data_IF_589859943967
#
_entry.id   IF_589859943967
#
_cell.length_a   1.000
_cell.length_b   1.000
_cell.length_c   1.000
_cell.angle_alpha   90.00
_cell.angle_beta   90.00
_cell.angle_gamma   90.00
#
_symmetry.space_group_name_H-M   'P 1'
#
loop_
_entity.id
_entity.type
_entity.pdbx_description
1 polymer ?
#
# COMPACT_ATOMS: atom_id res chain seq x y z
N UNK A 1 8.55 -8.20 -16.24
CA UNK A 1 7.39 -8.88 -17.00
C UNK A 1 6.16 -8.43 -17.46
N UNK A 2 6.52 -7.20 -18.31
CA UNK A 2 5.86 -6.62 -18.60
C UNK A 2 4.38 -7.48 -19.01
N UNK A 3 4.40 -8.79 -19.21
CA UNK A 3 3.47 -9.68 -18.92
C UNK A 3 2.01 -9.34 -18.63
N UNK A 4 2.77 -8.94 -16.91
CA UNK A 4 1.83 -9.16 -15.54
C UNK A 4 0.99 -7.40 -15.56
N UNK A 5 0.24 -7.16 -17.11
CA UNK A 5 -0.29 -6.14 -16.92
C UNK A 5 -0.05 -5.02 -16.21
N UNK A 6 -0.94 -3.69 -16.19
CA UNK A 6 -0.96 -2.76 -15.99
C UNK A 6 -2.09 -2.24 -14.64
N UNK A 7 -1.46 -2.42 -13.39
CA UNK A 7 -2.39 -1.88 -12.33
C UNK A 7 -3.00 -0.24 -12.57
N UNK A 8 -3.99 0.36 -12.57
CA UNK A 8 -4.84 1.69 -12.59
C UNK A 8 -5.22 2.04 -11.25
N UNK A 9 -4.63 2.81 -10.22
CA UNK A 9 -5.20 3.46 -9.03
C UNK A 9 -5.52 4.88 -9.56
N UNK A 10 -6.99 4.84 -9.49
CA UNK A 10 -7.71 5.97 -9.18
C UNK A 10 -8.00 6.77 -7.84
N UNK A 11 -7.65 8.24 -8.01
CA UNK A 11 -7.76 8.82 -6.81
C UNK A 11 -9.09 10.18 -6.85
N UNK A 12 -10.13 9.52 -5.68
CA UNK A 12 -11.19 10.93 -5.96
C UNK A 12 -10.15 12.27 -5.25
N UNK A 13 -10.43 12.77 -5.84
CA UNK A 13 -10.31 14.60 -5.33
C UNK A 13 -11.33 15.09 -4.85
N UNK A 14 -11.36 15.54 -3.66
CA UNK A 14 -12.69 16.41 -2.81
C UNK A 14 -12.00 17.84 -2.33
N UNK A 15 -12.18 18.92 -2.83
CA UNK A 15 -11.35 20.19 -2.69
C UNK A 15 -10.28 20.31 -2.50
N UNK A 16 -9.83 19.78 -3.80
CA UNK A 16 -8.57 19.75 -3.82
C UNK A 16 -7.86 19.01 -2.99
N UNK A 17 -8.39 17.70 -2.29
CA UNK A 17 -7.71 16.77 -1.64
C UNK A 17 -7.59 15.21 -2.01
N UNK A 18 -6.58 14.98 -1.77
CA UNK A 18 -6.45 13.37 -1.90
C UNK A 18 -6.32 12.59 -1.04
N UNK A 19 -7.26 11.37 -0.74
CA UNK A 19 -7.15 10.51 0.77
C UNK A 19 -6.66 9.15 -0.22
N UNK A 20 -5.75 8.46 1.28
CA UNK A 20 -5.11 7.45 0.68
C UNK A 20 -4.56 7.16 2.49
N UNK A 21 -4.40 5.52 2.37
CA UNK A 21 -4.33 5.37 3.54
C UNK A 21 -2.32 4.58 3.27
N UNK A 22 -1.53 4.52 4.50
CA UNK A 22 -0.30 3.94 4.65
C UNK A 22 -0.29 3.03 5.92
N UNK A 23 0.85 2.20 5.61
CA UNK A 23 0.96 1.46 7.06
C UNK A 23 1.55 2.70 8.32
N UNK A 24 0.58 2.91 9.19
CA UNK A 24 0.86 3.88 10.31
C UNK A 24 2.34 3.60 10.71
N UNK A 25 3.26 2.50 10.70
CA UNK A 25 4.22 2.50 11.20
C UNK A 25 5.50 3.05 10.18
N UNK A 26 5.29 3.41 9.16
CA UNK A 26 5.97 4.02 8.26
C UNK A 26 6.08 5.68 8.72
N UNK A 27 4.69 6.32 9.20
CA UNK A 27 4.62 7.44 9.35
C UNK A 27 5.10 8.25 10.85
N UNK A 28 5.60 6.64 11.80
CA UNK A 28 5.47 7.08 12.61
C UNK A 28 6.91 7.75 12.80
N UNK A 29 7.20 8.59 13.85
CA UNK A 29 7.75 9.40 14.26
C UNK A 29 8.70 10.32 13.31
N UNK A 30 7.65 10.77 11.95
CA UNK A 30 8.12 11.67 11.14
C UNK A 30 7.35 12.65 11.47
N UNK A 31 8.06 13.95 11.50
CA UNK A 31 7.87 15.11 11.92
C UNK A 31 7.67 16.49 10.60
N UNK A 32 6.51 17.47 10.75
CA UNK A 32 5.92 18.44 9.61
C UNK A 32 7.57 18.89 8.87
N UNK A 33 7.58 18.67 7.72
CA UNK A 33 8.60 19.12 7.24
C UNK A 33 9.77 17.46 5.99
N UNK A 34 9.58 16.36 6.62
CA UNK A 34 9.78 15.08 6.31
C UNK A 34 9.27 14.92 5.02
N UNK A 35 10.01 14.44 4.47
CA UNK A 35 9.96 13.96 2.87
C UNK A 35 9.77 12.14 2.61
N UNK A 36 8.78 12.03 1.97
CA UNK A 36 8.77 10.77 1.49
C UNK A 36 7.92 10.44 0.29
N UNK A 37 8.17 9.38 -0.50
CA UNK A 37 7.55 8.89 -2.01
C UNK A 37 6.38 8.21 -1.90
N UNK A 38 5.27 8.19 -2.22
CA UNK A 38 4.46 7.02 -2.05
C UNK A 38 4.29 6.46 -3.96
N UNK A 39 4.81 4.91 -3.89
CA UNK A 39 4.95 3.72 -4.64
C UNK A 39 4.43 3.91 -5.86
N UNK A 40 5.12 4.33 -6.62
CA UNK A 40 3.97 4.92 -8.38
C UNK A 40 3.54 5.66 -8.46
N UNK A 41 2.81 6.99 -7.26
CA UNK A 41 2.22 8.40 -7.48
C UNK A 41 2.92 9.45 -7.39
N UNK A 42 3.64 9.76 -6.24
CA UNK A 42 4.47 11.46 -5.65
C UNK A 42 5.19 11.44 -4.44
N UNK A 43 6.05 12.22 -4.67
CA UNK A 43 6.81 12.75 -3.82
C UNK A 43 6.18 13.47 -2.91
N UNK A 44 6.11 13.43 -1.76
CA UNK A 44 5.41 14.16 -0.95
C UNK A 44 5.84 15.07 0.31
N UNK A 45 6.01 16.05 1.04
CA UNK A 45 6.58 16.69 2.23
C UNK A 45 5.04 16.36 3.27
N UNK A 46 5.15 15.95 4.54
CA UNK A 46 4.41 16.10 5.36
C UNK A 46 4.52 17.67 5.84
N UNK A 47 3.19 18.38 5.94
CA UNK A 47 3.21 19.75 6.49
C UNK A 47 2.43 19.37 7.91
N UNK A 48 1.48 18.58 7.88
CA UNK A 48 0.92 18.14 9.66
C UNK A 48 0.97 16.75 9.70
N UNK A 49 0.39 16.03 11.06
CA UNK A 49 0.13 14.78 11.21
C UNK A 49 -1.14 13.97 10.74
N UNK A 50 -0.63 13.30 9.34
CA UNK A 50 -1.42 12.75 8.17
C UNK A 50 -1.84 13.94 6.68
N UNK A 51 -1.28 15.11 6.74
CA UNK A 51 -1.71 15.90 5.87
C UNK A 51 -0.15 16.63 4.83
N UNK A 52 0.11 16.21 3.96
CA UNK A 52 1.34 16.32 3.44
C UNK A 52 0.94 16.95 1.49
N UNK A 53 2.04 17.86 0.75
CA UNK A 53 1.79 18.27 0.14
C UNK A 53 2.67 17.54 -1.21
N UNK A 54 2.53 17.72 -2.57
CA UNK A 54 3.27 16.85 -3.46
C UNK A 54 4.42 17.64 -3.84
N UNK A 55 5.51 17.22 -3.64
CA UNK A 55 6.76 18.44 -4.10
C UNK A 55 7.26 17.87 -5.25
N UNK A 56 7.09 17.02 -5.89
CA UNK A 56 7.57 16.11 -7.59
C UNK A 56 6.47 14.89 -7.58
N UNK A 57 6.48 14.71 -9.03
CA UNK A 57 5.67 13.67 -9.33
C UNK A 57 7.21 12.71 -10.04
N UNK A 58 8.31 13.29 -9.85
CA UNK A 58 9.35 12.65 -10.55
C UNK A 58 9.57 11.74 -9.72
N UNK A 59 10.15 10.29 -10.17
CA UNK A 59 10.50 9.68 -9.39
C UNK A 59 12.12 9.41 -8.28
N UNK A 60 13.16 10.45 -9.95
CA UNK A 60 14.43 10.83 -9.80
C UNK A 60 14.85 11.40 -8.53
N UNK A 61 13.50 12.47 -7.82
CA UNK A 61 13.59 13.62 -6.83
C UNK A 61 13.78 12.46 -5.62
N UNK A 62 12.78 11.13 -5.62
CA UNK A 62 13.23 10.60 -4.04
C UNK A 62 14.91 9.97 -4.51
N UNK A 63 15.16 9.00 -5.38
CA UNK A 63 16.57 8.65 -5.26
C UNK A 63 17.38 9.76 -5.12
N UNK A 64 17.31 10.59 -5.77
CA UNK A 64 18.77 12.14 -5.14
C UNK A 64 18.90 12.13 -3.62
N UNK A 65 17.51 12.39 -3.15
CA UNK A 65 17.64 12.54 -1.21
C UNK A 65 17.03 11.10 -0.54
N UNK A 66 17.33 9.84 -1.59
CA UNK A 66 17.18 8.95 0.12
C UNK A 66 16.00 8.91 0.30
N UNK A 67 14.83 9.59 -0.38
CA UNK A 67 13.54 9.04 0.21
C UNK A 67 13.18 7.76 0.31
N UNK A 68 12.31 7.21 1.42
CA UNK A 68 11.49 6.48 2.33
C UNK A 68 10.54 6.46 1.27
N UNK A 69 10.28 5.28 0.23
CA UNK A 69 9.23 4.82 -0.50
C UNK A 69 8.05 3.76 0.23
N UNK A 70 6.93 4.41 0.26
CA UNK A 70 5.77 3.79 1.01
C UNK A 70 4.49 3.21 0.12
N UNK A 71 4.10 2.05 0.43
CA UNK A 71 3.35 1.44 -0.28
C UNK A 71 1.78 2.32 0.28
N UNK A 72 0.78 2.29 -0.56
CA UNK A 72 -0.39 2.62 -0.19
C UNK A 72 -1.59 2.51 -1.12
N UNK A 73 -2.68 2.71 0.16
CA UNK A 73 -3.66 2.28 -1.28
C UNK A 73 -5.05 3.37 -1.26
N UNK A 74 -5.83 3.56 -2.14
CA UNK A 74 -6.71 4.84 -2.50
C UNK A 74 -8.04 5.23 -1.12
N UNK A 75 -8.12 5.64 -0.16
CA UNK A 75 -8.65 5.30 0.94
C UNK A 75 -10.19 5.16 0.21
N UNK A 76 -10.88 5.88 -0.46
CA UNK A 76 -11.98 5.49 -1.48
C UNK A 76 -12.72 4.08 -1.47
N UNK A 77 -11.45 3.75 -1.96
CA UNK A 77 -12.01 1.89 -3.02
C UNK A 77 -10.96 0.99 -2.38
N UNK A 78 -10.20 1.03 -1.02
CA UNK A 78 -9.34 0.26 0.04
C UNK A 78 -10.53 -1.20 0.21
N UNK A 79 -9.90 -2.03 0.13
CA UNK A 79 -10.31 -3.40 0.78
C UNK A 79 -10.09 -3.84 2.11
N UNK A 80 -10.85 -4.13 2.79
CA UNK A 80 -10.45 -4.79 3.96
C UNK A 80 -10.35 -6.27 3.94
N UNK A 81 -8.59 -6.27 4.29
CA UNK A 81 -8.43 -7.65 4.25
C UNK A 81 -7.76 -8.19 5.21
N UNK A 82 -7.70 -9.40 5.36
CA UNK A 82 -6.94 -10.44 6.60
C UNK A 82 -5.73 -11.38 5.78
N UNK A 83 -4.71 -11.40 6.50
CA UNK A 83 -3.18 -12.18 5.91
C UNK A 83 -3.26 -12.98 7.39
N UNK A 84 -3.18 -14.08 6.64
CA UNK A 84 -3.03 -15.17 7.91
C UNK A 84 -1.51 -15.80 7.74
N UNK A 85 -0.83 -15.64 8.59
CA UNK A 85 0.92 -15.89 9.07
C UNK A 85 1.11 -16.82 10.06
N UNK A 86 1.68 -17.54 9.73
CA UNK A 86 2.11 -18.88 9.78
C UNK A 86 3.93 -19.15 10.76
N UNK A 87 3.30 -18.32 11.73
CA UNK A 87 5.16 -18.82 12.56
C UNK A 87 5.13 -19.62 13.34
N UNK A 88 6.07 -20.52 12.73
CA UNK A 88 6.02 -21.97 13.37
C UNK A 88 4.97 -22.29 13.44
N UNK A 89 4.60 -22.55 14.84
CA UNK A 89 3.42 -23.67 15.31
C UNK A 89 1.97 -22.86 15.60
N UNK A 90 2.35 -21.03 15.57
CA UNK A 90 1.81 -20.36 15.60
C UNK A 90 0.99 -19.77 14.46
N UNK A 91 -0.40 -19.25 14.16
CA UNK A 91 -1.52 -18.62 13.36
C UNK A 91 -1.47 -17.19 13.70
N UNK A 92 -1.04 -16.10 12.80
CA UNK A 92 -1.28 -15.18 13.44
C UNK A 92 -2.00 -14.24 12.48
N UNK A 93 -3.25 -13.69 12.86
CA UNK A 93 -3.80 -12.59 11.81
C UNK A 93 -3.56 -11.23 12.36
N UNK A 94 -2.99 -10.89 10.26
CA UNK A 94 -2.78 -9.48 10.24
C UNK A 94 -3.89 -8.81 9.20
N UNK A 95 -4.69 -8.11 10.11
CA UNK A 95 -5.91 -7.05 9.68
C UNK A 95 -5.25 -6.10 9.22
N UNK A 96 -5.87 -5.39 7.68
CA UNK A 96 -5.25 -3.93 6.72
C UNK A 96 -6.17 -3.91 5.90
N UNK A 97 -5.94 -3.28 5.04
CA UNK A 97 -6.23 -3.10 3.87
C UNK A 97 -5.43 -3.08 2.69
N UNK A 98 -6.42 -3.81 1.42
CA UNK A 98 -5.67 -3.80 0.54
C UNK A 98 -6.06 -2.97 -0.55
N UNK A 99 -5.85 -2.50 -2.05
CA UNK A 99 -5.91 -2.17 -3.28
C UNK A 99 -7.18 -2.91 -3.96
N UNK A 100 -7.63 -2.16 -4.73
CA UNK A 100 -9.07 -2.26 -5.29
C UNK A 100 -9.00 -3.51 -6.07
N UNK A 101 -8.12 -3.90 -6.88
CA UNK A 101 -7.24 -4.92 -7.65
C UNK A 101 -7.47 -6.38 -7.61
N UNK A 102 -7.51 -6.41 -5.57
CA UNK A 102 -7.74 -7.52 -5.35
C UNK A 102 -9.16 -8.15 -5.34
N UNK A 103 -10.21 -7.34 -5.72
CA UNK A 103 -11.41 -7.97 -6.24
C UNK A 103 -11.64 -8.61 -7.41
N UNK A 104 -10.10 -8.43 -8.57
CA UNK A 104 -9.94 -9.58 -9.58
C UNK A 104 -9.50 -10.94 -9.58
N UNK A 105 -9.10 -11.08 -7.97
CA UNK A 105 -8.74 -12.61 -7.78
C UNK A 105 -9.73 -13.13 -7.77
N UNK A 106 -9.16 -14.84 -7.52
CA UNK A 106 -9.79 -15.92 -7.45
C UNK A 106 -9.24 -16.52 -6.22
N UNK A 107 -9.69 -17.29 -5.67
CA UNK A 107 -9.12 -18.34 -4.86
C UNK A 107 -8.35 -19.10 -5.61
N UNK A 108 -6.95 -19.09 -4.93
CA UNK A 108 -5.42 -20.19 -5.05
C UNK A 108 -4.81 -18.87 -5.97
N UNK A 109 -5.42 -17.68 -6.12
CA UNK A 109 -4.73 -16.32 -6.85
C UNK A 109 -3.45 -16.23 -6.20
N UNK A 110 -2.27 -16.03 -7.11
CA UNK A 110 -1.08 -15.40 -6.10
C UNK A 110 -0.84 -14.04 -6.64
N UNK A 111 -1.03 -13.39 -5.06
CA UNK A 111 -0.39 -11.68 -5.29
C UNK A 111 0.98 -11.62 -4.62
N UNK A 112 1.30 -10.12 -4.57
CA UNK A 112 2.52 -9.11 -4.00
C UNK A 112 2.19 -8.62 -3.47
N UNK A 113 2.28 -8.19 -2.49
CA UNK A 113 1.55 -7.40 -1.55
C UNK A 113 3.13 -6.19 -1.54
N UNK A 114 3.20 -5.19 -1.79
CA UNK A 114 4.42 -4.58 -2.10
C UNK A 114 4.98 -4.28 -0.47
N UNK A 115 6.20 -4.44 -0.16
CA UNK A 115 6.48 -4.46 1.53
C UNK A 115 6.25 -5.12 2.64
N UNK A 116 5.33 -6.05 1.88
CA UNK A 116 3.95 -7.05 2.47
C UNK A 116 4.93 -8.59 2.47
N UNK A 117 4.83 -8.84 1.09
CA UNK A 117 4.88 -10.42 0.87
C UNK A 117 4.33 -10.57 -0.09
N UNK A 118 4.91 -11.72 -0.46
CA UNK A 118 3.68 -12.95 -1.29
C UNK A 118 2.35 -13.99 -0.61
N UNK A 119 1.15 -13.29 -0.76
CA UNK A 119 0.29 -14.07 -0.43
C UNK A 119 -0.85 -15.01 -1.34
N UNK A 120 -1.72 -15.69 -1.13
CA UNK A 120 -2.33 -16.63 -1.80
C UNK A 120 -3.50 -15.69 -1.08
N UNK A 121 -4.92 -15.80 -2.05
CA UNK A 121 -6.33 -15.70 -1.75
C UNK A 121 -6.68 -17.06 -1.49
N UNK A 122 -7.53 -17.33 0.06
CA UNK A 122 -7.89 -18.17 0.20
C UNK A 122 -9.46 -18.21 0.68
N UNK A 123 -9.47 -17.07 0.87
CA UNK A 123 -11.36 -16.65 0.73
C UNK A 123 -11.92 -15.30 -0.04
N UNK A 124 -12.41 -15.38 -0.70
CA UNK A 124 -12.64 -14.59 -1.84
C UNK A 124 -13.53 -13.43 -1.07
N UNK A 125 -14.49 -14.33 -0.13
CA UNK A 125 -15.70 -12.99 0.17
C UNK A 125 -15.01 -12.32 1.50
N UNK A 126 -14.63 -12.79 1.95
CA UNK A 126 -14.00 -12.42 3.30
C UNK A 126 -12.79 -11.78 2.93
N UNK A 127 -11.91 -12.05 1.62
CA UNK A 127 -10.95 -10.82 1.61
C UNK A 127 -9.72 -11.61 2.44
N UNK A 128 -9.79 -13.09 2.34
CA UNK A 128 -8.90 -13.57 2.98
C UNK A 128 -7.29 -14.52 3.02
N UNK A 129 -6.31 -14.21 3.09
CA UNK A 129 -4.87 -14.31 2.11
C UNK A 129 -4.28 -15.49 3.41
N UNK A 130 -3.93 -16.45 2.80
CA UNK A 130 -2.66 -16.94 3.40
C UNK A 130 -0.73 -16.25 2.43
N UNK A 131 -0.33 -15.98 4.09
CA UNK A 131 1.57 -15.75 3.86
C UNK A 131 1.94 -16.93 3.11
N UNK A 132 2.62 -16.53 1.95
CA UNK A 132 3.72 -17.38 1.36
C UNK A 132 5.49 -17.02 1.89
N UNK A 133 5.91 -16.19 1.26
CA UNK A 133 7.86 -16.08 1.60
C UNK A 133 7.45 -14.63 1.45
N UNK A 134 8.12 -13.65 1.41
CA UNK A 134 8.74 -12.47 0.76
C UNK A 134 10.08 -12.31 -0.39
#
# INVERSE_FOLDING_TARGET
HPERGVRRLKLKLTDGVARVYVPGGDLRGMRPGAELRLLGLANLRLVAEGVAEVVSADPGYAKARGLPIIQWCPAGSAVPATVLLARGSELEEVKGLAEPGVRELKEGDHAQFYRFGFVVLEDAREMRFVYSHD
#
